data_IF_128958263807
#
_entry.id   IF_128958263807
#
_cell.length_a   1.000
_cell.length_b   1.000
_cell.length_c   1.000
_cell.angle_alpha   90.00
_cell.angle_beta   90.00
_cell.angle_gamma   90.00
#
_symmetry.space_group_name_H-M   'P 1'
#
loop_
_entity.id
_entity.type
_entity.pdbx_description
1 polymer ?
#
# COMPACT_ATOMS: atom_id res chain seq x y z
N UNK A 1 0.61 39.31 -45.73
CA UNK A 1 0.86 38.64 -44.90
C UNK A 1 -0.11 38.18 -44.31
N UNK A 2 -0.41 37.06 -44.71
CA UNK A 2 -1.81 36.40 -43.45
C UNK A 2 -1.15 35.56 -43.15
N UNK A 3 -1.15 35.40 -41.72
CA UNK A 3 -0.62 34.83 -40.29
C UNK A 3 -1.80 34.12 -40.22
N UNK A 4 -2.12 32.70 -40.06
CA UNK A 4 -2.62 31.51 -39.79
C UNK A 4 -2.52 31.17 -38.40
N UNK A 5 -3.22 31.48 -37.39
CA UNK A 5 -2.87 31.00 -35.93
C UNK A 5 -4.02 29.57 -35.76
N UNK A 6 -3.76 28.44 -36.59
CA UNK A 6 -4.40 27.67 -35.72
C UNK A 6 -3.78 27.01 -34.65
N UNK A 7 -4.18 26.59 -34.00
CA UNK A 7 -4.18 24.98 -32.82
C UNK A 7 -3.56 25.76 -31.71
N UNK A 8 -4.35 26.08 -30.23
CA UNK A 8 -3.65 25.83 -28.86
C UNK A 8 -4.56 24.37 -28.58
N UNK A 9 -4.01 23.20 -28.59
CA UNK A 9 -3.81 22.06 -27.70
C UNK A 9 -4.65 22.18 -27.11
N UNK A 10 -5.88 21.31 -27.12
CA UNK A 10 -6.53 20.68 -25.91
C UNK A 10 -5.95 19.04 -25.51
N UNK A 11 -4.89 20.14 -24.47
CA UNK A 11 -4.26 18.81 -23.67
C UNK A 11 -5.22 18.14 -22.82
N UNK A 12 -6.53 17.83 -22.97
CA UNK A 12 -7.11 16.99 -22.18
C UNK A 12 -6.32 15.56 -22.35
N UNK A 13 -5.38 14.82 -21.34
CA UNK A 13 -5.50 13.37 -21.66
C UNK A 13 -5.81 12.94 -19.94
N UNK A 14 -6.64 12.81 -19.47
CA UNK A 14 -6.98 12.00 -18.56
C UNK A 14 -6.26 10.54 -18.89
N UNK A 15 -5.32 10.44 -18.80
CA UNK A 15 -4.96 8.60 -19.35
C UNK A 15 -5.80 7.80 -18.05
N UNK A 16 -6.37 7.59 -18.16
CA UNK A 16 -7.46 6.54 -16.74
C UNK A 16 -6.05 5.64 -16.93
N UNK A 17 -5.66 4.92 -15.75
CA UNK A 17 -4.65 3.63 -15.25
C UNK A 17 -5.17 2.55 -15.82
N UNK A 18 -4.00 2.01 -16.25
CA UNK A 18 -3.92 0.90 -17.37
C UNK A 18 -5.29 -0.04 -16.66
N UNK A 19 -6.30 -0.38 -16.85
CA UNK A 19 -7.46 -1.86 -16.60
C UNK A 19 -6.43 -2.77 -15.94
N UNK A 20 -6.94 -3.51 -14.75
CA UNK A 20 -6.05 -4.45 -14.28
C UNK A 20 -7.34 -5.77 -14.63
N UNK A 21 -7.15 -6.46 -15.54
CA UNK A 21 -8.39 -7.26 -15.86
C UNK A 21 -7.49 -8.83 -14.87
N UNK A 22 -8.63 -9.08 -14.16
CA UNK A 22 -8.60 -10.33 -13.24
C UNK A 22 -8.71 -11.33 -13.70
N UNK A 23 -8.04 -12.38 -13.70
CA UNK A 23 -8.48 -13.54 -14.28
C UNK A 23 -9.93 -14.55 -14.14
N UNK A 24 -11.03 -13.91 -13.18
CA UNK A 24 -12.12 -13.61 -12.52
C UNK A 24 -13.34 -13.17 -13.93
N UNK A 25 -12.10 -12.30 -14.81
CA UNK A 25 -13.41 -12.22 -15.79
C UNK A 25 -14.87 -11.24 -15.15
N UNK A 26 -14.98 -10.63 -13.86
CA UNK A 26 -15.85 -10.10 -13.18
C UNK A 26 -15.29 -8.46 -12.99
N UNK A 27 -16.06 -7.39 -13.64
CA UNK A 27 -15.35 -6.37 -13.93
C UNK A 27 -16.86 -5.75 -12.35
N UNK A 28 -15.81 -5.63 -11.15
CA UNK A 28 -16.00 -5.07 -10.05
C UNK A 28 -15.98 -3.40 -10.68
N UNK A 29 -16.88 -2.57 -9.92
CA UNK A 29 -16.70 -0.77 -10.22
C UNK A 29 -15.79 -0.28 -9.87
N UNK A 30 -14.90 0.37 -10.57
CA UNK A 30 -13.95 0.98 -10.56
C UNK A 30 -14.09 1.76 -9.02
N UNK A 31 -12.90 1.16 -7.95
CA UNK A 31 -12.96 2.07 -6.79
C UNK A 31 -11.48 2.47 -7.34
N UNK A 32 -12.03 3.81 -7.21
CA UNK A 32 -10.82 4.99 -7.30
C UNK A 32 -9.52 4.82 -6.57
N UNK A 33 -9.98 4.37 -5.17
CA UNK A 33 -8.59 3.83 -4.77
C UNK A 33 -7.93 3.00 -4.76
N UNK A 34 -8.32 1.85 -5.75
CA UNK A 34 -7.72 0.99 -6.26
C UNK A 34 -6.74 1.19 -7.60
N UNK A 35 -7.10 1.88 -8.58
CA UNK A 35 -6.10 2.82 -8.94
C UNK A 35 -4.92 3.60 -8.42
N UNK A 36 -5.92 4.40 -8.20
CA UNK A 36 -4.43 5.03 -7.34
C UNK A 36 -3.55 4.50 -6.19
N UNK A 37 -4.05 3.07 -5.72
CA UNK A 37 -3.03 2.75 -5.21
C UNK A 37 -2.27 1.87 -5.97
N UNK A 38 -2.39 1.12 -7.09
CA UNK A 38 -1.73 0.57 -7.76
C UNK A 38 -0.70 1.82 -8.76
N UNK A 39 -0.89 2.75 -8.82
CA UNK A 39 -0.18 4.19 -9.32
C UNK A 39 0.87 4.65 -8.16
N UNK A 40 0.56 4.49 -6.95
CA UNK A 40 1.86 4.47 -5.56
C UNK A 40 2.51 3.57 -5.86
N UNK A 41 2.28 2.59 -5.81
CA UNK A 41 3.41 1.48 -6.17
C UNK A 41 4.48 1.77 -7.23
N UNK A 42 3.88 1.96 -8.75
CA UNK A 42 4.75 2.66 -9.52
C UNK A 42 5.58 3.54 -9.41
N UNK A 43 5.44 4.33 -8.22
CA UNK A 43 6.18 5.59 -7.89
C UNK A 43 6.83 5.59 -6.71
N UNK A 44 6.71 4.97 -5.57
CA UNK A 44 7.90 4.35 -4.82
C UNK A 44 8.88 4.32 -5.01
N UNK A 45 9.97 4.58 -5.10
CA UNK A 45 11.81 4.64 -5.18
C UNK A 45 11.62 4.21 -6.93
N UNK A 46 11.69 4.87 -7.63
CA UNK A 46 11.29 4.75 -9.01
C UNK A 46 10.70 3.75 -9.45
N UNK A 47 10.00 3.07 -8.76
CA UNK A 47 9.34 1.66 -9.51
C UNK A 47 9.68 0.53 -9.03
N UNK A 48 10.65 0.49 -7.62
CA UNK A 48 11.19 -0.55 -7.02
C UNK A 48 9.71 -1.09 -6.56
N UNK A 49 8.92 -0.70 -6.36
CA UNK A 49 8.16 -2.12 -6.03
C UNK A 49 6.45 -2.02 -6.95
N UNK A 50 7.21 -1.94 -8.75
CA UNK A 50 5.91 -1.66 -9.59
C UNK A 50 5.37 -3.28 -9.76
N UNK A 51 5.92 -3.85 -9.61
CA UNK A 51 5.89 -5.29 -9.65
C UNK A 51 4.91 -5.63 -8.73
N UNK A 52 4.81 -5.06 -7.30
CA UNK A 52 3.53 -5.53 -6.54
C UNK A 52 2.10 -5.50 -6.46
N UNK A 53 1.33 -6.25 -6.24
CA UNK A 53 0.33 -6.22 -6.43
C UNK A 53 -0.79 -5.93 -5.33
N UNK A 54 -1.14 -4.66 -5.40
CA UNK A 54 -2.03 -3.78 -4.90
C UNK A 54 -3.17 -4.42 -4.38
N UNK A 55 -3.54 -4.22 -2.88
CA UNK A 55 -4.73 -4.99 -1.97
C UNK A 55 -5.69 -3.26 -1.28
N UNK A 56 -4.84 -2.67 -0.78
CA UNK A 56 -5.54 -1.77 0.15
C UNK A 56 -4.51 -0.76 0.51
N UNK A 57 -4.63 0.50 1.13
CA UNK A 57 -3.81 1.32 1.32
C UNK A 57 -4.85 2.31 2.72
N UNK A 58 -4.32 2.66 3.79
CA UNK A 58 -4.74 3.73 4.50
C UNK A 58 -4.32 4.49 5.21
N UNK A 59 -4.15 5.93 5.26
CA UNK A 59 -3.95 7.33 5.73
C UNK A 59 -3.63 6.82 6.59
N UNK A 60 -1.92 6.74 7.66
CA UNK A 60 -1.99 6.67 9.19
C UNK A 60 -1.88 8.24 9.77
N UNK A 61 -1.36 8.87 8.32
CA UNK A 61 -1.45 10.57 8.87
C UNK A 61 -1.61 11.48 7.82
N UNK A 62 -0.99 12.68 7.61
CA UNK A 62 -1.53 13.63 6.23
C UNK A 62 -0.03 12.98 4.91
N UNK A 63 0.52 12.57 5.41
CA UNK A 63 1.89 12.11 4.68
C UNK A 63 2.35 10.61 4.42
N UNK A 64 1.70 10.14 5.97
CA UNK A 64 2.38 8.45 5.77
C UNK A 64 0.70 7.30 5.66
N UNK A 65 1.58 6.89 4.49
CA UNK A 65 0.28 5.22 4.81
C UNK A 65 0.82 4.05 4.86
N UNK A 66 -0.21 3.25 5.24
CA UNK A 66 -0.08 1.42 5.44
C UNK A 66 -0.41 1.24 4.30
N UNK A 67 0.29 0.50 3.07
CA UNK A 67 -0.13 -0.06 2.02
C UNK A 67 -0.43 -1.72 2.35
N UNK A 68 -1.14 -2.35 2.12
CA UNK A 68 -1.42 -4.04 1.69
C UNK A 68 -0.84 -3.86 0.10
N UNK A 69 -0.68 -5.60 0.40
CA UNK A 69 -0.34 -5.68 -0.96
C UNK A 69 -0.23 -7.07 -1.19
N UNK A 70 -0.23 -8.15 -2.42
CA UNK A 70 -0.68 -9.77 -2.43
C UNK A 70 0.90 -10.23 -1.37
N UNK A 71 1.78 -9.74 -1.61
CA UNK A 71 3.27 -10.55 -1.49
C UNK A 71 3.51 -10.21 0.35
N UNK A 72 2.60 -8.66 0.93
CA UNK A 72 3.67 -8.04 2.66
C UNK A 72 2.34 -6.76 2.52
N UNK A 73 3.09 -6.18 3.60
CA UNK A 73 2.35 -4.32 3.94
C UNK A 73 4.17 -3.91 3.73
N UNK A 74 4.17 -2.48 3.33
CA UNK A 74 4.65 -1.41 2.89
C UNK A 74 4.19 -0.32 3.84
N UNK A 75 5.38 0.39 4.83
CA UNK A 75 4.91 1.50 5.19
C UNK A 75 5.72 3.05 4.22
N UNK A 76 4.67 3.58 3.93
CA UNK A 76 4.96 4.67 3.03
C UNK A 76 5.01 6.09 3.18
N UNK A 77 6.53 6.62 3.01
CA UNK A 77 6.24 8.03 3.17
C UNK A 77 6.39 8.70 2.80
N UNK A 78 5.57 9.93 2.58
CA UNK A 78 5.54 11.27 1.59
C UNK A 78 6.35 12.48 1.87
N UNK A 79 7.39 12.53 1.13
CA UNK A 79 8.44 13.49 1.93
C UNK A 79 7.93 15.03 0.97
N UNK A 80 8.58 15.97 1.22
CA UNK A 80 7.96 17.06 1.47
C UNK A 80 7.85 17.67 -0.11
N UNK A 81 8.37 16.79 -1.21
CA UNK A 81 8.52 17.35 -2.66
C UNK A 81 7.53 16.37 -3.52
N UNK A 82 6.87 15.78 -2.81
CA UNK A 82 5.49 14.49 -2.90
C UNK A 82 6.49 13.10 -3.51
N UNK A 83 7.64 13.26 -2.88
CA UNK A 83 8.39 11.56 -3.44
C UNK A 83 7.60 10.71 -2.68
N UNK A 84 7.80 9.25 -2.90
CA UNK A 84 7.19 7.90 -2.03
C UNK A 84 8.57 7.49 -1.51
N UNK A 85 8.56 7.47 -0.35
CA UNK A 85 10.01 6.33 0.15
C UNK A 85 9.56 4.96 1.39
N UNK A 86 9.68 4.41 1.02
CA UNK A 86 9.48 3.05 1.66
C UNK A 86 10.29 2.86 3.21
N UNK A 87 9.71 3.73 4.25
CA UNK A 87 10.31 3.51 5.73
C UNK A 87 10.58 1.75 6.09
N UNK A 88 9.73 1.09 5.83
CA UNK A 88 9.83 -0.78 5.99
C UNK A 88 8.93 -1.46 5.18
N UNK A 89 9.24 -2.38 5.02
CA UNK A 89 8.57 -3.59 4.34
C UNK A 89 8.46 -4.67 4.97
N UNK A 90 7.24 -5.84 5.35
CA UNK A 90 7.43 -6.98 5.53
C UNK A 90 6.73 -8.04 4.48
N UNK A 91 7.35 -9.18 4.37
CA UNK A 91 6.18 -10.17 3.69
C UNK A 91 5.35 -10.83 4.80
N UNK A 92 4.54 -11.88 3.79
CA UNK A 92 3.53 -11.97 5.16
C UNK A 92 4.39 -13.44 6.07
N UNK A 93 5.60 -14.28 5.28
CA UNK A 93 6.53 -15.06 6.00
C UNK A 93 7.34 -14.53 6.64
N UNK A 94 7.42 -12.99 7.03
CA UNK A 94 7.93 -12.54 7.89
C UNK A 94 6.99 -12.34 9.61
N UNK A 95 5.86 -12.51 9.33
CA UNK A 95 5.10 -12.53 10.80
C UNK A 95 4.90 -13.28 11.05
N UNK A 96 5.52 -12.82 12.75
CA UNK A 96 5.65 -14.11 13.85
C UNK A 96 4.41 -13.93 14.35
N UNK A 97 3.42 -12.98 14.50
CA UNK A 97 2.08 -13.61 14.88
C UNK A 97 1.05 -13.02 14.05
N UNK A 98 -0.31 -13.03 14.09
CA UNK A 98 -1.09 -12.37 13.62
C UNK A 98 -1.30 -11.00 13.85
N UNK A 99 -1.11 -10.07 12.89
CA UNK A 99 -1.71 -8.63 13.33
C UNK A 99 -3.06 -8.02 14.35
N UNK A 100 -2.99 -7.50 14.95
CA UNK A 100 -3.99 -7.33 15.87
C UNK A 100 -4.38 -5.96 16.43
N UNK A 101 -4.83 -5.22 16.74
CA UNK A 101 -5.53 -4.43 17.29
C UNK A 101 -5.93 -3.90 18.42
N UNK A 102 -4.28 -2.98 18.85
CA UNK A 102 -4.38 -2.51 20.27
C UNK A 102 -4.98 -1.47 20.95
N UNK A 103 -5.84 -0.63 21.97
CA UNK A 103 -6.91 0.50 22.01
C UNK A 103 -7.49 0.61 21.15
N UNK A 104 -7.98 0.29 20.82
CA UNK A 104 -9.19 -0.35 18.91
C UNK A 104 -8.60 0.86 18.27
N UNK A 105 -7.58 1.00 17.88
CA UNK A 105 -7.05 2.09 16.84
C UNK A 105 -5.52 1.76 16.34
N UNK A 106 -4.67 0.96 17.32
CA UNK A 106 -3.09 0.78 16.83
C UNK A 106 -2.88 -0.22 16.32
N UNK A 107 -2.72 -0.31 15.30
CA UNK A 107 -2.51 -1.84 14.12
C UNK A 107 -0.97 -2.12 15.08
N UNK A 108 -0.73 -3.91 15.35
CA UNK A 108 0.26 -4.25 15.61
C UNK A 108 0.48 -5.18 15.12
N UNK A 109 1.72 -5.22 14.52
CA UNK A 109 2.58 -6.05 13.70
C UNK A 109 3.68 -6.47 13.74
N UNK A 110 3.79 -7.50 14.39
CA UNK A 110 4.69 -8.49 14.69
C UNK A 110 5.72 -9.04 13.61
N UNK A 111 7.12 -9.21 13.41
CA UNK A 111 7.49 -9.86 12.52
C UNK A 111 9.39 -10.14 13.02
N UNK A 112 9.56 -11.50 12.05
CA UNK A 112 11.02 -11.03 12.06
C UNK A 112 12.21 -10.33 11.69
N UNK A 113 13.12 -10.20 12.99
CA UNK A 113 14.27 -9.34 12.84
C UNK A 113 15.03 -9.69 11.20
N UNK A 114 15.26 -8.56 10.64
CA UNK A 114 16.03 -8.77 9.44
C UNK A 114 17.45 -8.18 10.07
N UNK A 115 18.04 -8.93 10.66
CA UNK A 115 19.44 -9.34 11.89
C UNK A 115 20.53 -7.93 11.82
N UNK A 116 21.40 -8.17 12.99
CA UNK A 116 21.81 -8.95 13.64
C UNK A 116 22.41 -8.49 15.52
N UNK A 117 21.34 -8.83 16.29
CA UNK A 117 21.71 -8.67 17.69
C UNK A 117 21.82 -9.93 18.58
N UNK A 118 23.25 -9.94 18.64
CA UNK A 118 23.81 -10.96 19.86
C UNK A 118 22.60 -10.61 21.26
N UNK A 119 22.20 -9.91 21.55
CA UNK A 119 21.68 -9.54 22.43
C UNK A 119 20.22 -8.48 22.82
N UNK A 120 19.59 -9.42 23.98
CA UNK A 120 18.14 -9.03 24.25
C UNK A 120 16.92 -9.45 23.41
N UNK A 121 16.43 -10.51 23.93
CA UNK A 121 14.80 -10.61 23.54
C UNK A 121 14.08 -9.41 23.51
N UNK A 122 13.85 -8.38 22.51
CA UNK A 122 12.94 -7.15 21.96
C UNK A 122 11.57 -7.77 21.51
N UNK A 123 10.71 -7.32 21.90
CA UNK A 123 9.70 -7.90 20.92
C UNK A 123 9.62 -6.67 19.76
N UNK A 124 9.61 -7.92 18.25
CA UNK A 124 9.87 -7.00 17.56
C UNK A 124 8.47 -6.91 17.08
N UNK A 125 7.92 -5.46 17.12
CA UNK A 125 6.73 -5.36 16.01
C UNK A 125 6.66 -3.66 15.70
N UNK A 126 5.82 -3.38 14.76
CA UNK A 126 5.50 -2.43 14.59
C UNK A 126 4.33 -1.98 15.14
N UNK A 127 3.89 -0.62 15.68
CA UNK A 127 2.57 -0.34 15.83
C UNK A 127 2.57 0.95 15.27
N UNK A 128 1.15 0.70 14.47
CA UNK A 128 0.74 1.68 13.65
C UNK A 128 -0.32 2.61 13.43
N UNK A 129 -0.45 3.80 14.62
CA UNK A 129 -1.31 4.39 14.89
C UNK A 129 -2.33 5.07 13.55
N UNK A 130 -3.30 4.83 13.85
CA UNK A 130 -4.29 5.05 12.95
C UNK A 130 -5.29 6.41 13.05
N UNK A 131 -5.40 7.25 12.50
CA UNK A 131 -6.93 8.05 12.69
C UNK A 131 -8.30 8.03 12.86
N UNK A 132 -8.11 6.49 12.90
CA UNK A 132 -10.36 5.97 13.25
C UNK A 132 -9.84 4.92 13.87
N UNK A 133 -10.39 4.04 14.38
CA UNK A 133 -10.40 2.97 15.09
C UNK A 133 -11.34 1.95 13.20
N UNK A 134 -12.09 3.06 12.57
CA UNK A 134 -12.68 2.09 11.52
C UNK A 134 -11.37 1.26 10.77
N UNK A 135 -10.42 2.67 10.03
CA UNK A 135 -8.84 2.51 9.20
C UNK A 135 -8.51 1.12 9.87
N UNK A 136 -8.44 0.97 11.17
CA UNK A 136 -7.57 -0.13 11.57
C UNK A 136 -8.43 -1.31 11.54
N UNK A 137 -9.31 -1.24 11.66
CA UNK A 137 -10.22 -2.76 11.35
C UNK A 137 -10.40 -2.67 9.90
N UNK A 138 -10.64 -1.81 9.28
CA UNK A 138 -10.89 -1.98 7.85
C UNK A 138 -9.31 -2.83 7.04
N UNK A 139 -8.19 -2.09 7.37
CA UNK A 139 -6.81 -2.56 7.12
C UNK A 139 -6.51 -3.94 7.77
N UNK A 140 -6.73 -4.76 8.90
CA UNK A 140 -7.01 -5.76 9.93
C UNK A 140 -7.42 -6.12 8.68
N UNK A 141 -8.74 -6.25 8.75
CA UNK A 141 -9.58 -7.28 7.61
C UNK A 141 -9.16 -7.67 6.30
N UNK A 142 -8.94 -6.55 5.81
CA UNK A 142 -7.47 -6.82 4.13
C UNK A 142 -6.70 -7.63 4.42
N UNK A 143 -5.47 -7.69 5.91
CA UNK A 143 -4.48 -8.48 6.07
C UNK A 143 -4.89 -9.80 5.96
N UNK A 144 -6.31 -10.06 7.11
CA UNK A 144 -6.89 -11.45 7.02
C UNK A 144 -7.53 -11.98 5.91
N UNK A 145 -7.96 -11.62 4.80
CA UNK A 145 -8.50 -11.95 3.24
C UNK A 145 -7.26 -12.13 2.32
N UNK A 146 -6.17 -11.32 2.91
CA UNK A 146 -4.87 -12.01 1.70
C UNK A 146 -4.19 -13.24 1.89
N UNK A 147 -4.31 -13.93 3.93
CA UNK A 147 -3.81 -14.61 4.14
C UNK A 147 -4.95 -15.48 3.92
N UNK A 148 -6.19 -15.52 4.12
CA UNK A 148 -7.21 -16.76 3.74
C UNK A 148 -7.07 -17.30 2.35
N UNK A 149 -6.97 -16.51 1.66
CA UNK A 149 -6.87 -16.82 0.03
C UNK A 149 -5.28 -17.37 -0.82
N UNK A 150 -4.47 -17.39 0.25
CA UNK A 150 -2.77 -18.14 0.27
C UNK A 150 -3.53 -19.67 -0.31
N UNK A 151 -2.71 -20.31 -1.28
CA UNK A 151 -3.06 -21.39 -1.76
C UNK A 151 -2.17 -22.10 -0.19
N UNK A 152 -2.70 -23.01 0.44
CA UNK A 152 -2.08 -23.99 1.19
C UNK A 152 -1.44 -24.89 0.73
N UNK A 153 -0.26 -24.62 0.77
CA UNK A 153 0.77 -25.56 0.27
C UNK A 153 0.82 -26.63 0.61
#
# INVERSE_FOLDING_TARGET
MCLGVADSSEDVISLRPPRFFGEDGVIRPYRLRDGTGSQMLQKIENGRFAKFRYIAHAMVNSTDLLMVTKSGVLFVTKGTFGQLTCEWQYTYDEFTKEPFIVDGRRLRIEAKERVKSVFHAKEFGKIINFKTPEDAKWILSKLEEVRENQPKL
#
